data_IF_471404492866
#
_entry.id   IF_471404492866
#
_cell.length_a   1.000
_cell.length_b   1.000
_cell.length_c   1.000
_cell.angle_alpha   90.00
_cell.angle_beta   90.00
_cell.angle_gamma   90.00
#
_symmetry.space_group_name_H-M   'P 1'
#
loop_
_entity.id
_entity.type
_entity.pdbx_description
1 polymer ?
#
# COMPACT_ATOMS: atom_id res chain seq x y z
N UNK A 1 -22.18 -28.32 13.77
CA UNK A 1 -22.98 -27.00 12.88
C UNK A 1 -21.49 -26.10 12.91
N UNK A 2 -20.47 -26.06 12.17
CA UNK A 2 -19.04 -25.55 11.33
C UNK A 2 -19.61 -23.92 11.15
N UNK A 3 -20.54 -23.71 10.51
CA UNK A 3 -20.80 -22.72 9.61
C UNK A 3 -19.96 -21.33 9.32
N UNK A 4 -19.11 -21.27 10.45
CA UNK A 4 -17.97 -20.08 10.77
C UNK A 4 -17.12 -20.55 10.73
N UNK A 5 -15.85 -21.73 10.26
CA UNK A 5 -14.69 -22.23 10.02
C UNK A 5 -14.18 -21.12 9.23
N UNK A 6 -12.89 -20.82 10.10
CA UNK A 6 -11.47 -19.88 9.29
C UNK A 6 -11.58 -19.95 7.97
N UNK A 7 -11.58 -21.45 7.96
CA UNK A 7 -11.50 -22.03 6.24
C UNK A 7 -12.71 -21.31 5.23
N UNK A 8 -13.72 -20.96 5.84
CA UNK A 8 -14.92 -20.49 4.69
C UNK A 8 -14.62 -19.13 4.92
N UNK A 9 -13.90 -18.71 5.37
CA UNK A 9 -13.41 -16.97 5.34
C UNK A 9 -12.53 -16.83 4.42
N UNK A 10 -11.68 -17.79 4.31
CA UNK A 10 -10.56 -17.70 3.46
C UNK A 10 -11.24 -18.21 2.07
N UNK A 11 -11.98 -19.15 2.01
CA UNK A 11 -12.77 -19.48 0.24
C UNK A 11 -13.45 -18.58 -0.26
N UNK A 12 -14.09 -17.30 0.84
CA UNK A 12 -15.08 -16.51 0.39
C UNK A 12 -13.55 -14.93 -0.36
N UNK A 13 -12.95 -15.12 0.52
CA UNK A 13 -12.13 -13.61 0.14
C UNK A 13 -11.12 -14.20 -1.05
N UNK A 14 -10.69 -15.52 -1.41
CA UNK A 14 -10.68 -15.90 -2.46
C UNK A 14 -11.77 -15.93 -3.72
N UNK A 15 -12.67 -16.29 -3.98
CA UNK A 15 -13.96 -15.92 -4.59
C UNK A 15 -13.70 -14.62 -4.86
N UNK A 16 -14.10 -13.67 -3.70
CA UNK A 16 -14.21 -11.97 -3.79
C UNK A 16 -12.70 -11.72 -4.71
N UNK A 17 -11.32 -12.16 -4.80
CA UNK A 17 -10.30 -11.84 -5.13
C UNK A 17 -10.42 -12.42 -6.83
N UNK A 18 -11.11 -13.38 -7.01
CA UNK A 18 -11.44 -14.15 -8.35
C UNK A 18 -12.09 -12.98 -9.25
N UNK A 19 -12.97 -12.63 -8.90
CA UNK A 19 -14.33 -11.99 -9.19
C UNK A 19 -13.54 -10.19 -9.29
N UNK A 20 -13.30 -9.68 -8.76
CA UNK A 20 -12.98 -8.11 -8.72
C UNK A 20 -11.29 -7.96 -9.71
N UNK A 21 -10.84 -9.37 -9.64
CA UNK A 21 -9.22 -9.38 -10.02
C UNK A 21 -8.41 -9.02 -9.26
N UNK A 22 -6.91 -9.16 -9.07
CA UNK A 22 -6.33 -8.46 -8.03
C UNK A 22 -5.54 -7.16 -8.04
N UNK A 23 -6.03 -6.81 -9.74
CA UNK A 23 -5.84 -5.47 -10.65
C UNK A 23 -6.14 -4.17 -9.61
N UNK A 24 -7.64 -4.25 -9.48
CA UNK A 24 -8.30 -3.15 -8.80
C UNK A 24 -8.44 -3.33 -7.37
N UNK A 25 -8.00 -4.68 -6.86
CA UNK A 25 -7.86 -4.82 -5.35
C UNK A 25 -6.36 -3.86 -4.79
N UNK A 26 -5.53 -3.88 -5.62
CA UNK A 26 -4.37 -3.61 -5.65
C UNK A 26 -4.05 -2.24 -5.65
N UNK A 27 -5.11 -1.51 -6.51
CA UNK A 27 -4.98 -0.04 -6.46
C UNK A 27 -5.90 0.40 -5.23
N UNK A 28 -6.91 0.12 -5.02
CA UNK A 28 -7.99 0.66 -4.09
C UNK A 28 -7.55 -0.13 -2.88
N UNK A 29 -6.71 -1.25 -2.69
CA UNK A 29 -6.68 -1.94 -1.57
C UNK A 29 -4.89 -0.75 -1.08
N UNK A 30 -4.55 -0.17 -2.10
CA UNK A 30 -3.02 0.33 -1.98
C UNK A 30 -3.59 2.03 -0.96
N UNK A 31 -4.63 2.55 -1.81
CA UNK A 31 -5.06 3.85 -0.75
C UNK A 31 -5.66 3.60 0.26
N UNK A 32 -6.49 2.75 0.38
CA UNK A 32 -7.64 2.46 1.66
C UNK A 32 -6.31 1.92 2.48
N UNK A 33 -5.36 1.14 2.64
CA UNK A 33 -4.18 0.45 3.04
C UNK A 33 -2.98 1.46 3.65
N UNK A 34 -3.02 2.71 2.98
CA UNK A 34 -2.00 3.50 3.26
C UNK A 34 -2.90 4.36 4.68
N UNK A 35 -4.95 4.50 4.39
CA UNK A 35 -5.40 5.23 5.26
C UNK A 35 -5.24 4.82 6.97
N UNK A 36 -5.33 3.46 6.74
CA UNK A 36 -5.40 2.70 7.60
C UNK A 36 -3.66 2.42 8.76
N UNK A 37 -2.60 2.33 7.68
CA UNK A 37 -1.14 2.38 7.69
C UNK A 37 -1.23 3.49 8.88
N UNK A 38 -1.82 4.77 8.56
CA UNK A 38 -1.09 5.91 9.44
C UNK A 38 -2.06 5.74 10.31
N UNK A 39 -3.33 5.12 10.53
CA UNK A 39 -3.87 5.02 11.75
C UNK A 39 -3.25 4.48 12.90
N UNK A 40 -2.86 3.29 12.03
CA UNK A 40 -2.25 2.37 13.12
C UNK A 40 -0.91 2.44 13.78
N UNK A 41 -0.17 3.55 12.78
CA UNK A 41 0.86 4.19 13.27
C UNK A 41 0.74 5.38 14.26
N UNK A 42 -0.35 6.21 14.34
CA UNK A 42 -1.12 7.22 15.35
C UNK A 42 -1.23 6.33 16.40
N UNK A 43 -1.98 5.01 16.53
CA UNK A 43 -2.22 4.60 17.67
C UNK A 43 -1.44 4.13 18.14
N UNK A 44 0.01 3.20 17.86
CA UNK A 44 0.75 2.75 18.35
C UNK A 44 1.86 4.15 18.80
N UNK A 45 1.89 5.36 18.19
CA UNK A 45 2.49 6.17 18.81
C UNK A 45 1.92 7.16 19.80
N UNK A 46 0.58 7.03 20.05
CA UNK A 46 -0.33 7.16 20.83
C UNK A 46 0.02 6.38 22.54
N UNK A 47 0.20 5.13 22.02
CA UNK A 47 0.19 4.41 23.39
C UNK A 47 1.92 4.03 23.96
N UNK A 48 2.64 4.36 22.76
CA UNK A 48 4.07 4.68 23.34
C UNK A 48 4.86 6.45 24.10
N UNK A 49 3.64 7.10 23.65
CA UNK A 49 3.55 8.65 23.88
C UNK A 49 3.19 8.58 25.13
N UNK A 50 2.28 7.71 25.58
CA UNK A 50 1.29 7.28 27.36
C UNK A 50 2.12 6.78 28.14
N UNK A 51 3.32 6.02 27.13
CA UNK A 51 4.36 4.89 27.90
C UNK A 51 5.70 5.83 27.99
N UNK A 52 5.96 7.18 27.73
CA UNK A 52 6.95 8.50 28.04
C UNK A 52 8.72 7.80 26.90
N UNK A 53 8.53 7.14 26.10
CA UNK A 53 9.06 6.86 25.53
C UNK A 53 9.47 7.13 23.67
N UNK A 54 9.89 8.01 23.80
CA UNK A 54 10.19 8.99 22.10
C UNK A 54 11.10 8.40 21.10
N UNK A 55 10.61 7.87 20.21
CA UNK A 55 11.82 7.25 19.52
C UNK A 55 11.16 8.40 17.90
N UNK A 56 12.51 8.20 17.76
CA UNK A 56 12.65 8.86 16.15
C UNK A 56 12.14 8.58 15.03
N UNK A 57 10.78 8.95 14.80
CA UNK A 57 10.32 8.22 13.27
C UNK A 57 10.69 8.36 11.78
N UNK A 58 11.64 8.12 11.39
CA UNK A 58 11.88 7.47 9.92
C UNK A 58 11.21 6.50 9.31
N UNK A 59 9.89 7.33 8.37
CA UNK A 59 9.48 6.45 7.37
C UNK A 59 9.44 7.56 6.38
N UNK A 60 10.29 7.53 5.50
CA UNK A 60 11.02 6.97 4.20
C UNK A 60 9.31 6.98 3.12
N UNK A 61 9.33 7.92 2.35
CA UNK A 61 9.24 8.48 1.25
C UNK A 61 8.87 7.47 0.07
N UNK A 62 9.09 6.25 0.35
CA UNK A 62 9.12 5.86 -1.18
C UNK A 62 8.39 4.69 -1.61
N UNK A 63 8.08 5.12 -3.12
CA UNK A 63 7.50 4.86 -4.46
C UNK A 63 5.46 5.10 -4.60
N UNK A 64 5.16 5.60 -5.45
CA UNK A 64 5.45 5.24 -6.65
C UNK A 64 5.27 6.35 -7.67
N UNK A 65 5.84 6.24 -8.68
CA UNK A 65 5.57 6.66 -9.81
C UNK A 65 7.05 6.53 -10.76
N UNK A 66 6.74 5.00 -11.80
CA UNK A 66 7.88 4.47 -12.48
C UNK A 66 7.04 3.97 -13.27
N UNK A 67 6.65 4.75 -14.33
CA UNK A 67 6.04 4.06 -15.70
C UNK A 67 4.99 5.61 -16.08
N UNK A 68 5.27 6.08 -17.08
CA UNK A 68 5.40 5.73 -18.57
C UNK A 68 6.71 6.19 -19.66
N UNK A 69 7.32 5.95 -20.46
CA UNK A 69 8.08 6.44 -21.98
C UNK A 69 7.22 7.02 -22.63
N UNK A 70 7.51 8.14 -22.92
CA UNK A 70 8.16 9.02 -24.87
C UNK A 70 8.08 10.33 -24.72
N UNK A 71 8.65 11.00 -25.47
CA UNK A 71 9.00 11.78 -26.47
C UNK A 71 10.07 12.53 -25.74
N UNK A 72 11.29 12.32 -26.24
CA UNK A 72 11.71 12.42 -28.07
C UNK A 72 12.52 13.79 -28.26
N UNK A 73 13.44 13.59 -28.97
CA UNK A 73 14.43 15.07 -29.73
C UNK A 73 15.63 15.62 -29.19
N UNK A 74 17.04 14.85 -30.03
CA UNK A 74 17.70 15.79 -30.59
C UNK A 74 18.96 16.47 -28.91
N UNK A 75 19.50 15.24 -28.86
CA UNK A 75 21.11 15.39 -28.19
C UNK A 75 22.34 14.97 -29.59
N UNK A 76 21.87 15.99 -30.72
CA UNK A 76 23.08 15.73 -31.52
C UNK A 76 23.39 16.96 -32.60
N UNK A 77 23.52 17.66 -31.82
CA UNK A 77 24.18 19.22 -32.65
C UNK A 77 25.12 20.18 -31.94
N UNK A 78 25.84 19.56 -31.09
CA UNK A 78 27.09 20.57 -29.95
C UNK A 78 28.58 19.30 -30.72
N UNK A 79 28.46 18.84 -31.11
CA UNK A 79 29.87 18.36 -32.16
C UNK A 79 29.96 18.67 -33.41
N UNK A 80 30.03 19.49 -34.22
CA UNK A 80 30.74 19.83 -35.15
C UNK A 80 31.52 21.32 -34.55
#
# INVERSE_FOLDING_TARGET
MGSFSIWHWAILLVVVLLVFGTAKLKNAGKDLGSAVKGFKDAVKDGEKEAKGEAAPQNLENKSAAKDETVVDEQKNSRVE
#
